data_IF_543605432786
#
_entry.id   IF_543605432786
#
_cell.length_a   1.000
_cell.length_b   1.000
_cell.length_c   1.000
_cell.angle_alpha   90.00
_cell.angle_beta   90.00
_cell.angle_gamma   90.00
#
_symmetry.space_group_name_H-M   'P 1'
#
loop_
_entity.id
_entity.type
_entity.pdbx_description
1 polymer ?
#
# COMPACT_ATOMS: atom_id res chain seq x y z
N UNK A 1 19.65 21.63 -13.35
CA UNK A 1 19.42 22.96 -12.92
C UNK A 1 17.73 22.80 -13.46
N UNK A 2 17.09 22.90 -12.58
CA UNK A 2 15.52 23.25 -12.04
C UNK A 2 14.84 23.99 -13.26
N UNK A 3 13.28 24.12 -13.27
CA UNK A 3 12.76 25.39 -14.07
C UNK A 3 12.95 26.19 -13.01
N UNK A 4 13.36 28.16 -13.33
CA UNK A 4 14.09 28.51 -12.59
C UNK A 4 12.99 29.54 -11.81
N UNK A 5 12.07 29.00 -11.57
CA UNK A 5 10.82 29.35 -10.80
C UNK A 5 10.24 30.95 -11.78
N UNK A 6 10.72 30.79 -12.91
CA UNK A 6 10.26 32.17 -13.98
C UNK A 6 8.77 32.13 -14.32
N UNK A 7 7.95 32.65 -14.26
CA UNK A 7 5.97 32.37 -14.78
C UNK A 7 6.32 32.37 -15.59
N UNK A 8 6.06 31.07 -16.61
CA UNK A 8 5.95 30.81 -18.35
C UNK A 8 4.81 31.06 -18.46
N UNK A 9 4.27 31.65 -19.25
CA UNK A 9 2.79 31.98 -19.95
C UNK A 9 2.69 31.54 -21.33
N UNK A 10 1.70 31.51 -21.74
CA UNK A 10 1.51 31.28 -23.19
C UNK A 10 1.48 32.28 -24.27
N UNK A 11 2.71 32.52 -25.25
CA UNK A 11 3.07 33.04 -25.77
C UNK A 11 4.86 32.85 -25.72
N UNK A 12 4.93 32.82 -24.56
CA UNK A 12 6.88 32.63 -24.42
C UNK A 12 7.58 32.05 -25.03
N UNK A 13 8.70 32.02 -25.53
CA UNK A 13 9.75 31.63 -26.05
C UNK A 13 10.85 31.23 -25.51
N UNK A 14 11.97 30.41 -25.74
CA UNK A 14 13.22 30.08 -25.29
C UNK A 14 13.46 28.82 -24.96
N UNK A 15 14.69 28.88 -23.71
CA UNK A 15 14.94 27.64 -23.69
C UNK A 15 14.47 26.84 -22.06
N UNK A 16 13.86 27.90 -22.10
CA UNK A 16 12.58 26.95 -20.63
C UNK A 16 11.79 26.38 -21.27
N UNK A 17 11.41 26.92 -21.80
CA UNK A 17 10.17 26.39 -22.50
C UNK A 17 10.28 24.51 -23.52
N UNK A 18 11.70 25.07 -23.93
CA UNK A 18 12.18 23.84 -24.18
C UNK A 18 12.26 22.60 -23.13
N UNK A 19 12.63 23.18 -22.19
CA UNK A 19 13.21 22.22 -20.72
C UNK A 19 11.48 21.92 -20.40
N UNK A 20 10.36 22.95 -20.15
CA UNK A 20 9.40 22.64 -20.06
C UNK A 20 8.42 21.71 -20.72
N UNK A 21 8.82 22.04 -21.93
CA UNK A 21 8.24 20.55 -22.76
C UNK A 21 9.08 19.33 -22.96
N UNK A 22 10.28 19.18 -22.66
CA UNK A 22 11.35 17.95 -22.55
C UNK A 22 10.61 17.09 -21.38
N UNK A 23 10.86 17.67 -19.62
CA UNK A 23 10.40 17.86 -18.96
C UNK A 23 9.25 17.12 -18.59
N UNK A 24 8.04 18.31 -19.33
CA UNK A 24 6.43 17.15 -19.38
C UNK A 24 6.08 16.13 -20.69
N UNK A 25 7.02 15.64 -21.12
CA UNK A 25 7.24 14.47 -21.77
C UNK A 25 7.67 13.05 -21.04
N UNK A 26 8.67 13.09 -19.94
CA UNK A 26 8.69 12.40 -18.79
C UNK A 26 7.93 11.54 -18.31
N UNK A 27 6.75 12.26 -17.13
CA UNK A 27 6.04 11.69 -17.17
C UNK A 27 4.65 11.43 -18.36
N UNK A 28 4.80 11.41 -19.38
CA UNK A 28 4.12 10.58 -20.73
C UNK A 28 3.10 11.61 -21.30
N UNK A 29 3.53 12.81 -21.48
CA UNK A 29 3.02 13.48 -22.23
C UNK A 29 3.91 13.60 -23.41
N UNK A 30 2.93 13.81 -24.65
CA UNK A 30 3.71 14.07 -25.79
C UNK A 30 3.99 14.91 -26.69
N UNK A 31 4.52 15.64 -26.86
CA UNK A 31 5.30 17.42 -27.05
C UNK A 31 6.25 17.31 -27.61
N UNK A 32 5.85 17.66 -28.73
CA UNK A 32 7.01 18.23 -29.81
C UNK A 32 8.22 19.51 -28.90
N UNK A 33 9.03 19.15 -28.79
CA UNK A 33 10.03 20.49 -28.18
C UNK A 33 10.54 21.45 -28.87
N UNK A 34 9.64 22.49 -29.27
CA UNK A 34 9.76 23.49 -30.52
C UNK A 34 10.89 24.56 -29.87
N UNK A 35 10.18 24.93 -28.42
CA UNK A 35 10.42 26.18 -27.87
C UNK A 35 9.60 27.58 -28.05
N UNK A 36 8.22 27.04 -28.35
CA UNK A 36 6.99 27.75 -28.21
C UNK A 36 6.32 27.15 -27.27
N UNK A 37 5.23 28.11 -26.04
CA UNK A 37 4.59 28.00 -25.44
C UNK A 37 3.25 27.78 -26.44
N UNK A 38 3.39 27.17 -27.12
CA UNK A 38 1.85 26.81 -27.52
C UNK A 38 0.73 25.99 -27.25
N UNK A 39 -0.45 25.76 -28.41
CA UNK A 39 -1.70 25.46 -27.50
C UNK A 39 -1.23 24.11 -26.88
N UNK A 40 -0.50 23.52 -27.53
CA UNK A 40 -0.52 21.90 -27.04
C UNK A 40 -0.06 22.22 -25.62
N UNK A 41 1.28 22.59 -25.58
CA UNK A 41 1.75 23.09 -24.41
C UNK A 41 0.98 23.76 -23.41
N UNK A 42 0.15 24.50 -23.55
CA UNK A 42 -1.03 24.76 -22.85
C UNK A 42 -1.70 23.83 -22.11
N UNK A 43 -2.49 23.04 -22.67
CA UNK A 43 -3.16 22.05 -22.83
C UNK A 43 -2.85 21.09 -21.65
N UNK A 44 -1.39 20.78 -22.09
CA UNK A 44 -0.69 19.65 -21.55
C UNK A 44 -0.35 20.20 -19.89
N UNK A 45 0.27 21.32 -19.69
CA UNK A 45 0.18 22.07 -18.18
C UNK A 45 -0.88 22.15 -17.71
N UNK A 46 -1.98 22.44 -18.04
CA UNK A 46 -3.41 22.45 -17.54
C UNK A 46 -3.56 21.11 -17.23
N UNK A 47 -3.74 19.91 -17.98
CA UNK A 47 -3.71 18.70 -17.79
C UNK A 47 -3.02 18.29 -16.40
N UNK A 48 -1.49 18.35 -16.59
CA UNK A 48 -0.77 18.19 -15.65
C UNK A 48 -1.23 19.21 -13.67
N UNK A 49 -1.47 20.31 -14.32
CA UNK A 49 -2.64 21.01 -13.43
C UNK A 49 -3.12 20.29 -12.35
N UNK A 50 -4.32 19.93 -13.02
CA UNK A 50 -5.90 19.43 -13.29
C UNK A 50 -5.41 17.63 -12.54
N UNK A 51 -4.76 17.25 -12.96
CA UNK A 51 -4.41 15.80 -12.39
C UNK A 51 -3.84 15.69 -11.32
N UNK A 52 -3.34 17.11 -10.64
CA UNK A 52 -2.90 17.14 -9.20
C UNK A 52 -2.66 18.33 -8.58
N UNK A 53 -4.12 18.13 -8.92
CA UNK A 53 -5.24 19.54 -7.91
C UNK A 53 -4.73 21.03 -7.67
N UNK A 54 -3.77 21.37 -8.92
CA UNK A 54 -3.84 22.93 -8.90
C UNK A 54 -4.45 23.32 -9.51
N UNK A 55 -4.41 24.62 -9.43
CA UNK A 55 -4.88 25.53 -10.15
C UNK A 55 -4.94 25.57 -11.96
N UNK A 56 -5.68 25.07 -12.36
CA UNK A 56 -5.49 24.44 -13.90
C UNK A 56 -5.92 25.43 -15.28
N UNK A 57 -4.96 26.83 -14.63
CA UNK A 57 -4.51 27.59 -15.44
C UNK A 57 -3.85 28.06 -16.74
N UNK A 58 -3.15 27.09 -17.13
CA UNK A 58 -2.25 26.57 -18.02
C UNK A 58 -0.70 27.32 -17.69
N UNK A 59 -0.48 28.20 -17.02
CA UNK A 59 0.31 28.97 -16.41
C UNK A 59 1.21 28.12 -15.40
N UNK A 60 1.98 28.26 -15.62
CA UNK A 60 3.30 27.84 -15.18
C UNK A 60 3.84 28.61 -13.80
N UNK A 61 3.51 28.80 -12.67
CA UNK A 61 3.97 29.65 -11.91
C UNK A 61 5.03 28.45 -10.82
N UNK A 62 5.54 29.51 -9.77
CA UNK A 62 6.94 28.61 -8.58
C UNK A 62 6.42 27.33 -8.25
N UNK A 63 5.01 27.14 -8.01
CA UNK A 63 4.67 26.09 -7.28
C UNK A 63 4.50 24.93 -8.61
N UNK A 64 3.70 25.14 -9.85
CA UNK A 64 3.99 24.28 -11.05
C UNK A 64 4.96 24.15 -11.12
N UNK A 65 5.80 24.90 -11.32
CA UNK A 65 7.20 24.50 -11.38
C UNK A 65 7.63 23.29 -10.73
N UNK A 66 7.94 23.61 -9.27
CA UNK A 66 8.13 22.80 -8.40
C UNK A 66 7.86 22.02 -8.64
N UNK A 67 6.08 21.34 -8.75
CA UNK A 67 5.42 20.03 -8.64
C UNK A 67 5.81 19.38 -9.70
N UNK A 68 6.51 20.20 -11.12
CA UNK A 68 7.05 19.63 -12.30
C UNK A 68 8.62 19.03 -11.96
N UNK A 69 9.54 19.62 -11.66
CA UNK A 69 10.96 19.37 -11.21
C UNK A 69 10.45 18.11 -10.18
N UNK A 70 9.92 18.20 -9.31
CA UNK A 70 9.93 17.34 -8.30
C UNK A 70 9.73 15.65 -8.60
N UNK A 71 8.26 15.68 -9.82
CA UNK A 71 8.36 14.60 -10.51
C UNK A 71 9.28 14.07 -11.33
N UNK A 72 9.77 15.00 -12.13
CA UNK A 72 10.85 14.64 -13.07
C UNK A 72 11.70 14.05 -12.54
N UNK A 73 12.53 14.59 -11.03
CA UNK A 73 13.71 14.34 -10.15
C UNK A 73 12.66 13.21 -9.45
N UNK A 74 11.96 12.76 -9.52
CA UNK A 74 11.23 11.19 -8.92
C UNK A 74 11.58 9.96 -10.01
N UNK A 75 11.35 10.62 -11.13
CA UNK A 75 11.49 9.63 -12.19
C UNK A 75 12.92 9.00 -12.70
N UNK A 76 13.59 10.39 -12.27
CA UNK A 76 15.25 10.33 -12.80
C UNK A 76 16.11 10.06 -11.87
N UNK A 77 15.62 10.19 -10.73
CA UNK A 77 16.60 9.59 -9.61
C UNK A 77 17.00 8.43 -9.37
N UNK A 78 18.27 8.05 -9.48
CA UNK A 78 18.71 6.83 -9.19
C UNK A 78 18.21 5.84 -7.92
N UNK A 79 17.72 4.86 -8.41
CA UNK A 79 16.73 3.62 -7.71
C UNK A 79 17.74 3.76 -6.78
N UNK A 80 16.89 3.41 -5.68
CA UNK A 80 17.43 3.10 -3.87
C UNK A 80 17.12 1.41 -4.23
N UNK A 81 18.12 0.48 -3.41
CA UNK A 81 18.63 -0.64 -3.18
C UNK A 81 19.22 -0.79 -2.36
N UNK A 82 18.20 -1.87 -1.62
CA UNK A 82 18.64 -2.46 -0.72
C UNK A 82 18.89 -4.37 -0.91
N UNK A 83 19.99 -4.57 -0.28
CA UNK A 83 20.68 -6.06 -0.69
C UNK A 83 21.31 -6.50 0.76
N UNK A 84 21.72 -7.64 0.29
CA UNK A 84 22.49 -8.51 1.77
C UNK A 84 22.18 -10.11 1.14
N UNK A 85 22.27 -10.71 2.47
CA UNK A 85 22.76 -11.97 2.32
C UNK A 85 21.51 -12.25 3.48
N UNK A 86 21.04 -13.45 3.60
CA UNK A 86 20.39 -14.58 4.59
C UNK A 86 20.72 -15.70 4.75
N UNK A 87 20.78 -16.18 5.82
CA UNK A 87 21.51 -17.03 6.75
C UNK A 87 20.48 -17.50 7.68
N UNK A 88 20.64 -19.12 7.24
CA UNK A 88 20.47 -20.15 9.19
C UNK A 88 20.75 -19.93 10.06
N UNK A 89 20.51 -20.02 11.01
CA UNK A 89 21.43 -20.18 12.45
C UNK A 89 22.62 -20.61 12.63
N UNK A 90 22.87 -22.05 11.60
CA UNK A 90 23.76 -22.87 11.75
C UNK A 90 25.10 -22.02 10.23
N UNK A 91 24.47 -20.79 9.45
CA UNK A 91 25.51 -20.61 9.20
C UNK A 91 25.17 -20.30 7.49
N UNK A 92 24.59 -21.62 7.26
CA UNK A 92 24.34 -21.88 5.57
C UNK A 92 23.45 -21.21 5.02
N UNK A 93 23.41 -20.50 3.63
CA UNK A 93 22.54 -20.19 3.15
C UNK A 93 20.88 -20.05 3.24
N UNK A 94 20.27 -19.04 3.17
CA UNK A 94 18.80 -19.41 3.14
C UNK A 94 18.55 -19.38 1.95
N UNK A 95 18.56 -20.60 0.98
CA UNK A 95 18.03 -20.55 -0.70
C UNK A 95 16.53 -20.35 -0.62
N UNK A 96 15.92 -19.55 -1.73
CA UNK A 96 14.30 -19.45 -2.08
C UNK A 96 13.63 -18.89 -1.08
N UNK A 97 13.92 -18.17 -0.38
CA UNK A 97 13.21 -17.58 0.76
C UNK A 97 12.86 -16.19 0.23
N UNK A 98 11.26 -15.99 0.69
CA UNK A 98 10.91 -14.62 -0.11
C UNK A 98 11.31 -13.67 1.55
N UNK A 99 11.69 -11.92 0.47
CA UNK A 99 12.47 -11.40 1.08
C UNK A 99 11.63 -10.04 0.95
N UNK A 100 10.89 -9.28 2.01
CA UNK A 100 10.15 -8.31 1.22
C UNK A 100 10.49 -6.99 1.62
N UNK A 101 10.39 -5.66 1.69
CA UNK A 101 11.17 -4.31 1.62
C UNK A 101 9.91 -3.55 2.25
N UNK A 102 10.13 -2.84 3.22
CA UNK A 102 8.89 -1.84 3.51
C UNK A 102 9.39 -0.34 4.23
N UNK A 103 8.44 0.40 3.43
CA UNK A 103 8.78 1.62 4.29
C UNK A 103 7.79 1.71 5.68
N UNK A 104 8.39 2.02 6.89
CA UNK A 104 7.76 2.08 7.77
C UNK A 104 7.30 3.67 8.44
N UNK A 105 6.31 3.86 8.39
CA UNK A 105 5.50 5.08 8.89
C UNK A 105 4.76 5.03 10.31
N UNK A 106 4.93 5.82 10.76
CA UNK A 106 4.20 5.78 12.02
C UNK A 106 2.92 5.21 12.39
N UNK A 107 2.22 4.87 11.37
CA UNK A 107 0.80 4.21 11.51
C UNK A 107 1.17 3.39 10.50
N UNK A 108 1.54 2.75 9.60
CA UNK A 108 1.53 1.85 8.34
C UNK A 108 2.77 1.57 7.88
N UNK A 109 2.59 -0.07 7.27
CA UNK A 109 4.14 -0.55 6.60
C UNK A 109 3.40 -0.37 5.06
N UNK A 110 4.12 -0.05 4.19
CA UNK A 110 4.23 0.34 2.87
C UNK A 110 5.24 -0.73 1.67
N UNK A 111 4.49 -1.36 1.26
CA UNK A 111 5.51 -2.45 0.75
C UNK A 111 6.10 -2.24 -0.36
N UNK A 112 7.54 -1.49 -0.75
CA UNK A 112 8.86 -1.44 -1.63
C UNK A 112 8.60 -2.26 -2.51
N UNK A 113 9.12 -3.54 -2.30
CA UNK A 113 9.07 -4.77 -3.34
C UNK A 113 9.97 -5.91 -2.80
N UNK A 114 9.32 -6.73 -3.25
CA UNK A 114 9.98 -8.37 -3.12
C UNK A 114 10.29 -9.61 -3.60
N UNK A 115 11.44 -9.88 -3.21
CA UNK A 115 12.59 -11.27 -3.90
C UNK A 115 12.39 -12.50 -3.06
N UNK A 116 13.05 -13.47 -3.88
CA UNK A 116 13.69 -14.52 -3.04
C UNK A 116 15.40 -14.34 -3.34
N UNK A 117 15.97 -15.23 -2.45
CA UNK A 117 17.33 -15.30 -1.92
C UNK A 117 17.63 -16.39 -3.12
N UNK A 118 18.95 -15.96 -3.19
CA UNK A 118 19.41 -17.05 -4.46
C UNK A 118 20.11 -17.92 -3.25
N UNK A 119 20.93 -19.20 -4.39
CA UNK A 119 21.47 -20.37 -3.53
C UNK A 119 22.41 -20.03 -2.74
N UNK A 120 22.82 -18.58 -2.75
CA UNK A 120 23.50 -18.53 -1.71
C UNK A 120 23.85 -17.21 -0.77
N UNK A 121 22.29 -17.44 -0.22
CA UNK A 121 21.76 -16.50 -0.08
C UNK A 121 21.09 -14.82 0.16
N UNK A 122 21.69 -14.53 -1.56
CA UNK A 122 21.81 -13.06 -1.30
C UNK A 122 20.44 -12.95 -1.95
N UNK A 123 19.94 -11.72 -1.51
CA UNK A 123 18.95 -10.97 -2.63
C UNK A 123 19.15 -9.60 -2.73
N UNK A 124 18.16 -8.98 -3.44
CA UNK A 124 18.65 -7.75 -3.78
C UNK A 124 16.82 -7.05 -4.33
N UNK A 125 16.66 -5.64 -3.74
CA UNK A 125 14.85 -5.15 -3.83
C UNK A 125 15.15 -3.99 -4.07
N UNK A 126 15.21 -3.33 -5.61
CA UNK A 126 15.26 -2.21 -6.14
C UNK A 126 14.04 -1.34 -6.00
N UNK A 127 13.76 0.01 -5.65
CA UNK A 127 12.69 0.71 -4.79
C UNK A 127 13.44 2.19 -5.51
N UNK A 128 12.47 2.89 -5.67
CA UNK A 128 11.62 3.82 -5.97
C UNK A 128 11.22 5.10 -5.00
N UNK A 129 11.52 6.80 -5.04
CA UNK A 129 11.22 7.52 -4.60
C UNK A 129 9.51 7.59 -4.32
N UNK A 130 9.11 7.14 -5.77
CA UNK A 130 7.53 7.35 -6.06
C UNK A 130 7.06 6.32 -5.45
N UNK A 131 7.30 5.10 -4.40
CA UNK A 131 6.54 4.37 -4.16
C UNK A 131 6.41 4.26 -2.54
N UNK A 132 6.91 5.88 -1.90
CA UNK A 132 7.33 6.06 -0.48
C UNK A 132 5.91 6.74 -0.56
N UNK A 133 4.69 6.73 0.65
CA UNK A 133 3.43 7.39 0.99
C UNK A 133 3.67 8.84 1.10
N UNK A 134 4.87 9.74 1.34
CA UNK A 134 5.48 11.50 1.64
C UNK A 134 6.49 11.26 1.01
N UNK A 135 6.21 11.57 -0.39
CA UNK A 135 7.04 12.84 -1.22
C UNK A 135 8.09 14.05 -0.81
N UNK A 136 7.66 13.50 0.57
CA UNK A 136 8.23 15.24 1.46
C UNK A 136 9.70 14.96 2.28
N UNK A 137 10.08 13.58 2.44
CA UNK A 137 10.71 13.54 3.27
C UNK A 137 12.45 12.51 2.14
N UNK A 138 12.07 12.09 1.13
CA UNK A 138 13.90 11.96 0.41
C UNK A 138 14.14 10.83 0.40
N UNK A 139 13.86 10.18 1.67
CA UNK A 139 14.11 8.71 1.92
C UNK A 139 13.35 7.83 2.65
N UNK A 140 13.42 6.84 2.45
CA UNK A 140 12.43 5.39 3.58
C UNK A 140 13.44 5.45 4.79
N UNK A 141 12.06 5.18 5.62
CA UNK A 141 12.43 4.58 7.41
C UNK A 141 12.06 3.02 6.92
N UNK A 142 13.38 2.42 6.35
CA UNK A 142 13.79 0.94 5.83
C UNK A 142 13.44 -0.53 6.99
N UNK A 143 12.55 -1.55 6.34
CA UNK A 143 12.79 -2.59 7.40
C UNK A 143 12.48 -3.76 6.31
N UNK A 144 13.56 -4.52 6.65
CA UNK A 144 13.57 -6.02 5.34
C UNK A 144 12.52 -7.11 6.48
N UNK A 145 11.88 -7.96 6.14
CA UNK A 145 11.49 -8.86 6.58
C UNK A 145 11.12 -10.08 5.82
N UNK A 146 11.84 -11.49 6.41
CA UNK A 146 11.97 -12.66 5.76
C UNK A 146 10.59 -13.13 6.03
N UNK A 147 10.21 -14.08 5.19
CA UNK A 147 8.60 -14.62 5.11
C UNK A 147 8.78 -16.16 4.94
N UNK A 148 7.91 -16.76 5.30
CA UNK A 148 8.07 -18.02 4.69
C UNK A 148 6.78 -18.18 3.67
N UNK A 149 7.08 -19.66 2.99
CA UNK A 149 6.09 -19.38 1.79
C UNK A 149 4.67 -19.69 1.65
N UNK A 150 4.41 -19.47 3.39
CA UNK A 150 2.90 -19.25 3.68
C UNK A 150 3.02 -17.35 3.96
N UNK A 151 3.33 -16.53 3.92
CA UNK A 151 3.31 -15.23 4.10
C UNK A 151 3.94 -15.35 5.37
N UNK A 152 4.09 -15.73 6.43
CA UNK A 152 4.38 -15.66 7.71
C UNK A 152 5.93 -15.14 7.61
N UNK A 153 5.57 -14.07 8.89
CA UNK A 153 6.95 -13.14 8.64
C UNK A 153 8.01 -14.52 9.84
N UNK A 154 9.21 -14.77 8.93
CA UNK A 154 10.35 -15.41 10.37
C UNK A 154 11.11 -14.71 10.71
N UNK A 155 11.27 -13.45 10.45
CA UNK A 155 12.40 -12.30 10.53
C UNK A 155 11.85 -10.74 10.27
N UNK A 156 12.52 -10.10 10.84
CA UNK A 156 12.48 -8.70 10.47
C UNK A 156 13.54 -7.73 11.19
N UNK A 157 14.72 -7.45 9.80
CA UNK A 157 15.61 -6.35 10.49
C UNK A 157 15.08 -5.39 11.58
N UNK A 158 15.91 -4.23 12.25
CA UNK A 158 15.42 -3.36 13.05
C UNK A 158 15.34 -2.51 11.56
N UNK A 159 14.86 -1.51 12.20
CA UNK A 159 14.06 -0.22 11.49
C UNK A 159 15.50 0.47 11.16
N UNK A 160 15.58 0.83 9.83
CA UNK A 160 16.93 1.86 9.20
C UNK A 160 15.88 3.00 8.65
N UNK A 161 16.20 3.75 9.82
CA UNK A 161 15.47 5.51 9.35
C UNK A 161 16.71 5.80 8.36
N UNK A 162 16.36 6.59 7.73
CA UNK A 162 16.68 7.53 6.28
C UNK A 162 17.78 6.90 5.84
N UNK A 163 17.06 5.74 5.10
CA UNK A 163 17.51 4.46 4.40
C UNK A 163 18.57 5.24 3.17
N UNK A 164 19.83 4.77 3.13
CA UNK A 164 20.97 4.97 2.02
C UNK A 164 20.41 4.39 1.01
N UNK A 165 20.48 4.90 -0.39
CA UNK A 165 20.53 4.89 -2.07
C UNK A 165 20.95 3.48 -2.44
N UNK A 166 22.03 3.45 -1.20
CA UNK A 166 22.56 1.68 -1.58
C UNK A 166 22.52 1.17 0.13
N UNK A 167 21.20 0.24 0.75
CA UNK A 167 21.54 -0.39 1.80
C UNK A 167 22.20 -1.42 1.76
N UNK A 168 22.98 -2.20 2.79
CA UNK A 168 23.07 -3.30 3.06
C UNK A 168 22.83 -4.09 4.03
N UNK A 169 21.74 -4.87 4.41
CA UNK A 169 21.03 -5.80 5.62
C UNK A 169 21.13 -6.65 5.27
N UNK A 170 22.23 -7.81 6.27
CA UNK A 170 22.50 -9.03 6.97
C UNK A 170 21.12 -9.77 7.47
N UNK A 171 20.76 -10.61 7.17
CA UNK A 171 19.58 -11.47 8.35
C UNK A 171 20.12 -12.86 8.71
N UNK A 172 19.78 -13.19 9.88
CA UNK A 172 19.69 -14.70 10.59
C UNK A 172 18.78 -14.46 10.94
N UNK A 173 18.42 -15.90 10.26
CA UNK A 173 17.07 -16.63 10.52
C UNK A 173 17.48 -17.82 11.78
N UNK A 174 16.96 -17.48 12.69
CA UNK A 174 17.54 -18.57 14.01
C UNK A 174 16.45 -19.96 14.44
N UNK A 175 17.13 -20.93 14.43
CA UNK A 175 16.53 -22.09 14.42
C UNK A 175 15.05 -22.58 15.35
N UNK A 176 14.67 -21.79 15.81
CA UNK A 176 12.98 -21.78 16.50
C UNK A 176 12.18 -21.13 15.83
N UNK A 177 12.51 -20.12 14.52
CA UNK A 177 11.78 -20.48 13.67
C UNK A 177 11.12 -21.32 12.32
N UNK A 178 12.68 -22.11 12.34
CA UNK A 178 12.88 -22.79 11.26
C UNK A 178 12.01 -24.32 11.76
N UNK A 179 11.50 -24.35 13.30
CA UNK A 179 10.52 -25.62 13.76
C UNK A 179 9.43 -24.96 13.67
N UNK A 180 8.37 -25.24 12.76
CA UNK A 180 6.92 -25.34 13.09
C UNK A 180 6.27 -25.56 14.68
N UNK A 181 6.28 -24.82 15.48
CA UNK A 181 5.85 -24.82 16.52
C UNK A 181 4.55 -26.43 16.58
N UNK A 182 4.79 -27.41 17.00
CA UNK A 182 3.77 -28.16 16.95
C UNK A 182 2.28 -28.82 17.60
N UNK A 183 2.44 -27.79 18.41
CA UNK A 183 1.28 -27.70 19.27
C UNK A 183 0.00 -26.64 19.74
N UNK A 184 0.51 -25.61 19.09
CA UNK A 184 -0.69 -24.65 19.62
C UNK A 184 -2.04 -24.40 18.36
N UNK A 185 -1.41 -24.84 17.36
CA UNK A 185 -2.53 -24.96 15.97
C UNK A 185 -3.80 -26.28 16.12
N UNK A 186 -3.03 -26.97 16.79
CA UNK A 186 -4.37 -28.02 17.05
C UNK A 186 -5.59 -28.06 17.49
N UNK A 187 -4.92 -27.95 18.97
CA UNK A 187 -5.81 -27.16 19.97
C UNK A 187 -6.47 -25.93 19.84
N UNK A 188 -6.80 -25.14 18.92
CA UNK A 188 -7.44 -23.79 18.51
C UNK A 188 -8.84 -24.54 17.06
N UNK A 189 -8.22 -25.34 16.54
CA UNK A 189 -9.02 -25.76 15.62
C UNK A 189 -10.17 -27.10 16.20
N UNK A 190 -9.63 -28.06 17.32
CA UNK A 190 -10.50 -28.77 18.24
C UNK A 190 -11.51 -27.72 19.10
N UNK A 191 -11.06 -26.68 19.51
CA UNK A 191 -12.23 -26.36 20.20
C UNK A 191 -12.83 -25.05 19.20
N UNK A 192 -12.48 -24.78 18.38
CA UNK A 192 -13.91 -24.07 17.14
C UNK A 192 -14.61 -24.82 16.52
N UNK A 193 -14.26 -26.39 16.13
CA UNK A 193 -15.45 -26.89 15.55
C UNK A 193 -16.50 -27.87 16.61
N UNK A 194 -16.10 -28.21 17.90
CA UNK A 194 -17.01 -28.59 18.44
C UNK A 194 -17.85 -27.57 19.32
N UNK A 195 -17.98 -26.79 19.67
CA UNK A 195 -18.89 -26.50 20.23
C UNK A 195 -19.81 -25.59 19.78
N UNK A 196 -20.06 -25.44 18.21
CA UNK A 196 -21.47 -24.73 17.63
C UNK A 196 -22.41 -26.18 17.40
N UNK A 197 -21.72 -27.48 17.72
CA UNK A 197 -23.04 -28.67 16.77
C UNK A 197 -23.50 -29.13 17.72
N UNK A 198 -23.27 -29.26 19.22
CA UNK A 198 -23.75 -29.44 20.32
C UNK A 198 -25.27 -28.82 20.61
N UNK A 199 -25.68 -27.62 20.17
CA UNK A 199 -26.75 -26.81 21.13
C UNK A 199 -27.92 -26.81 19.88
N UNK A 200 -27.94 -27.03 18.85
CA UNK A 200 -29.09 -27.14 17.97
C UNK A 200 -29.97 -29.07 17.70
N UNK A 201 -29.13 -29.63 18.49
CA UNK A 201 -30.42 -31.38 18.23
C UNK A 201 -30.54 -31.69 19.51
N UNK A 202 -31.51 -30.66 20.56
CA UNK A 202 -32.09 -31.12 21.06
C UNK A 202 -33.87 -30.42 21.57
N UNK A 203 -34.29 -30.39 20.09
CA UNK A 203 -35.69 -30.36 20.29
C UNK A 203 -36.85 -31.71 19.59
N UNK A 204 -37.33 -32.50 20.33
CA UNK A 204 -37.91 -34.03 19.49
C UNK A 204 -38.93 -33.21 18.75
N UNK A 205 -39.57 -33.85 17.57
CA UNK A 205 -40.54 -33.42 16.63
C UNK A 205 -41.64 -34.28 17.07
N UNK A 206 -42.75 -33.59 16.94
CA UNK A 206 -44.18 -34.79 16.83
C UNK A 206 -45.01 -34.33 15.71
N UNK A 207 -45.29 -35.26 14.67
CA UNK A 207 -46.14 -35.44 14.24
C UNK A 207 -46.92 -34.75 13.36
N UNK A 208 -47.26 -35.51 11.90
CA UNK A 208 -48.04 -34.41 10.95
C UNK A 208 -49.88 -34.65 11.24
N UNK A 209 -50.52 -33.40 10.98
CA UNK A 209 -52.31 -33.65 11.03
C UNK A 209 -52.97 -32.74 9.98
N UNK A 210 -53.84 -32.93 9.18
CA UNK A 210 -54.17 -32.45 8.06
C UNK A 210 -55.44 -31.31 8.79
N UNK A 211 -55.67 -30.37 7.96
CA UNK A 211 -57.09 -29.99 6.99
C UNK A 211 -57.46 -28.49 8.03
N UNK A 212 -57.80 -27.62 7.52
CA UNK A 212 -58.91 -26.94 7.46
C UNK A 212 -58.85 -25.31 8.07
N UNK A 213 -58.44 -24.22 6.96
CA UNK A 213 -59.86 -23.52 6.49
C UNK A 213 -60.55 -22.59 7.93
N UNK A 214 -60.43 -20.89 7.48
CA UNK A 214 -61.30 -20.51 8.05
C UNK A 214 -61.07 -19.29 9.08
N UNK A 215 -61.22 -18.20 9.08
CA UNK A 215 -61.81 -17.19 10.08
C UNK A 215 -63.21 -17.34 10.27
N UNK A 216 -63.98 -16.42 10.96
CA UNK A 216 -63.49 -14.95 11.83
C UNK A 216 -64.27 -14.44 13.21
N UNK A 217 -63.62 -13.95 13.58
CA UNK A 217 -64.68 -12.99 14.33
C UNK A 217 -65.24 -13.13 15.80
N UNK A 218 -64.97 -11.92 16.39
CA UNK A 218 -65.69 -11.32 17.77
C UNK A 218 -66.09 -12.32 18.70
N UNK A 219 -65.57 -11.65 20.33
CA UNK A 219 -67.06 -11.04 20.88
C UNK A 219 -65.70 -10.31 22.39
N UNK A 220 -66.08 -8.96 22.77
CA UNK A 220 -65.37 -8.60 23.78
C UNK A 220 -66.36 -8.33 24.92
N UNK A 221 -66.22 -8.34 26.23
CA UNK A 221 -66.55 -8.09 27.63
C UNK A 221 -65.03 -8.08 28.09
N UNK A 222 -64.64 -6.77 29.21
CA UNK A 222 -65.78 -5.60 29.63
C UNK A 222 -65.00 -5.52 30.95
N UNK A 223 -64.84 -3.90 31.14
CA UNK A 223 -64.58 -3.73 32.83
C UNK A 223 -63.57 -3.81 33.17
N UNK A 224 -62.55 -2.84 34.40
CA UNK A 224 -63.22 -1.66 34.34
C UNK A 224 -61.62 -0.96 35.05
N UNK A 225 -61.72 0.47 34.65
CA UNK A 225 -61.33 1.66 35.90
C UNK A 225 -59.69 1.26 36.39
N UNK A 226 -59.08 2.37 36.94
CA UNK A 226 -58.91 4.07 36.54
C UNK A 226 -57.99 4.49 37.22
N UNK A 227 -56.71 5.13 36.26
CA UNK A 227 -56.28 6.43 37.21
C UNK A 227 -55.57 5.87 38.51
N UNK A 228 -54.42 6.57 38.74
CA UNK A 228 -53.65 7.86 39.02
C UNK A 228 -52.15 7.66 39.30
N UNK A 229 -51.53 9.06 38.14
CA UNK A 229 -50.31 9.35 38.33
C UNK A 229 -50.31 10.39 39.63
N UNK A 230 -49.20 10.51 40.43
CA UNK A 230 -48.86 11.49 41.16
C UNK A 230 -47.24 11.50 40.98
#
# INVERSE_FOLDING_TARGET
MKLEGRNLQPNMRGNDVRRLQAELNQPGFTLGVNGLFDSMTFLAVQRFQRDRGLDANGIVDEETARRINAEVDALTAPPFIVKGQVRQADGDPADGILISAFDVDLRSEQLLGQTQTDRKGFYQIQYSAEQFSKREKGKADLVVKVLSTNEVVLIASPISFNAPALAEIDLTIPAKVLRPLPLFDKIRQELAGSFIRRLESRRPGRGPGVCGASSPQDIGIGIMKTFLAQ
#
